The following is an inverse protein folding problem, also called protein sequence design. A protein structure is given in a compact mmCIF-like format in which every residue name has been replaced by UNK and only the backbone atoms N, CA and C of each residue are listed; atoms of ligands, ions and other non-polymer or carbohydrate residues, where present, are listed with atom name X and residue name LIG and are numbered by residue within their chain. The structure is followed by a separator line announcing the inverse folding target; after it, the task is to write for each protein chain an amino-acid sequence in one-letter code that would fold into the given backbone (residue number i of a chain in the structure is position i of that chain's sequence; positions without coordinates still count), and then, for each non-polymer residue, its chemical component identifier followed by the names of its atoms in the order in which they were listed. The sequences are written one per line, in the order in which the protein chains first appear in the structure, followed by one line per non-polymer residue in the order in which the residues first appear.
data_IF_985307715871
#
_entry.id   IF_985307715871
#
_cell.length_a   1.000
_cell.length_b   1.000
_cell.length_c   1.000
_cell.angle_alpha   90.00
_cell.angle_beta   90.00
_cell.angle_gamma   90.00
#
_symmetry.space_group_name_H-M   'P 1'
#
loop_
_entity.id
_entity.type
_entity.pdbx_description
1 polymer ?
#
# COMPACT_ATOMS: atom_id res chain seq x y z
N UNK A 1 33.04 -17.10 -41.56
CA UNK A 1 32.45 -16.02 -40.50
C UNK A 1 30.81 -16.91 -40.29
N UNK A 2 30.90 -17.85 -38.98
CA UNK A 2 29.30 -18.43 -39.08
C UNK A 2 28.14 -17.34 -38.52
N UNK A 3 26.93 -17.42 -39.78
CA UNK A 3 25.78 -16.20 -39.65
C UNK A 3 25.48 -17.35 -38.64
N UNK A 4 24.99 -16.91 -37.18
CA UNK A 4 24.40 -17.18 -35.88
C UNK A 4 22.70 -16.99 -36.51
N UNK A 5 22.16 -17.93 -36.85
CA UNK A 5 20.80 -18.42 -37.25
C UNK A 5 19.82 -17.76 -36.04
N UNK A 6 19.13 -16.68 -35.94
CA UNK A 6 18.18 -16.28 -35.10
C UNK A 6 16.95 -16.77 -35.41
N UNK A 7 16.89 -18.00 -34.54
CA UNK A 7 15.78 -18.94 -34.49
C UNK A 7 14.37 -17.93 -34.47
N UNK A 8 13.52 -17.39 -35.36
CA UNK A 8 12.28 -16.89 -34.64
C UNK A 8 11.31 -17.20 -33.80
N UNK A 9 11.29 -16.92 -32.52
CA UNK A 9 11.07 -17.20 -31.34
C UNK A 9 9.25 -16.60 -31.17
N UNK A 10 8.29 -17.51 -31.22
CA UNK A 10 6.96 -17.13 -30.94
C UNK A 10 6.79 -17.08 -29.92
N UNK A 11 5.71 -16.12 -29.68
CA UNK A 11 4.91 -15.91 -28.28
C UNK A 11 4.29 -17.07 -27.84
N UNK A 12 4.56 -17.41 -26.26
CA UNK A 12 3.53 -18.82 -26.22
C UNK A 12 2.53 -18.50 -25.80
N UNK A 13 1.96 -17.10 -25.39
CA UNK A 13 0.94 -16.68 -24.84
C UNK A 13 0.25 -16.14 -26.33
N UNK A 14 0.36 -15.14 -26.88
CA UNK A 14 -0.17 -14.68 -28.08
C UNK A 14 0.45 -14.96 -29.12
N UNK A 15 1.30 -15.86 -29.47
CA UNK A 15 1.79 -16.58 -30.94
C UNK A 15 2.46 -16.03 -31.53
N UNK A 16 2.51 -14.47 -31.40
CA UNK A 16 3.61 -13.26 -32.15
C UNK A 16 4.47 -13.75 -32.46
N UNK A 17 5.35 -13.65 -33.46
CA UNK A 17 6.79 -14.38 -34.06
C UNK A 17 7.54 -12.91 -33.88
N UNK A 18 8.52 -12.79 -33.22
CA UNK A 18 9.46 -12.12 -32.62
C UNK A 18 10.92 -12.09 -33.84
N UNK A 19 10.99 -11.07 -34.42
CA UNK A 19 12.08 -11.34 -35.56
C UNK A 19 13.77 -10.67 -34.74
N UNK A 20 13.25 -10.06 -33.91
CA UNK A 20 14.45 -9.88 -33.13
C UNK A 20 14.34 -9.94 -31.51
N UNK A 21 14.98 -10.55 -30.53
CA UNK A 21 15.03 -10.68 -29.28
C UNK A 21 16.24 -10.07 -28.54
N UNK A 22 15.95 -8.89 -27.88
CA UNK A 22 16.96 -8.20 -26.88
C UNK A 22 17.18 -9.20 -25.78
N UNK A 23 16.40 -9.79 -25.59
CA UNK A 23 15.93 -10.97 -24.26
C UNK A 23 15.53 -11.75 -24.80
N UNK A 24 16.18 -13.07 -24.18
CA UNK A 24 15.56 -14.34 -24.88
C UNK A 24 14.30 -14.77 -23.71
N UNK A 25 13.16 -15.23 -24.44
CA UNK A 25 12.62 -15.50 -22.80
C UNK A 25 11.16 -16.20 -23.92
N UNK A 26 10.35 -16.73 -22.94
CA UNK A 26 8.88 -17.94 -24.16
C UNK A 26 8.23 -16.58 -23.95
N UNK A 27 8.05 -15.33 -23.83
CA UNK A 27 6.74 -14.20 -23.89
C UNK A 27 7.41 -13.20 -24.48
N UNK A 28 6.55 -12.09 -25.61
CA UNK A 28 6.75 -10.84 -25.84
C UNK A 28 6.63 -9.88 -24.41
N UNK A 29 7.04 -8.99 -24.69
CA UNK A 29 7.24 -7.66 -23.97
C UNK A 29 5.38 -7.48 -23.30
N UNK A 30 4.82 -7.54 -24.16
CA UNK A 30 3.31 -7.24 -23.77
C UNK A 30 2.94 -8.39 -22.57
N UNK A 31 2.79 -9.56 -23.31
CA UNK A 31 2.86 -10.67 -22.53
C UNK A 31 2.85 -11.14 -21.22
N UNK A 32 4.84 -10.55 -21.17
CA UNK A 32 5.26 -10.86 -20.03
C UNK A 32 4.74 -9.29 -19.27
N UNK A 33 4.45 -8.16 -19.54
CA UNK A 33 4.10 -7.12 -18.61
C UNK A 33 2.73 -7.97 -17.77
N UNK A 34 1.80 -8.68 -18.67
CA UNK A 34 0.44 -8.85 -18.34
C UNK A 34 0.52 -10.01 -17.44
N UNK A 35 1.69 -11.04 -17.57
CA UNK A 35 2.07 -12.10 -16.81
C UNK A 35 2.59 -11.32 -15.43
N UNK A 36 3.42 -10.57 -15.11
CA UNK A 36 4.30 -9.98 -14.14
C UNK A 36 2.76 -9.31 -13.53
N UNK A 37 1.84 -8.49 -14.46
CA UNK A 37 1.17 -7.61 -13.26
C UNK A 37 -0.32 -8.88 -12.59
N UNK A 38 -0.46 -9.91 -13.27
CA UNK A 38 -1.14 -11.23 -13.06
C UNK A 38 -0.65 -11.63 -11.34
N UNK A 39 0.96 -12.18 -12.02
CA UNK A 39 1.83 -12.35 -11.23
C UNK A 39 1.77 -11.92 -9.09
N UNK A 40 1.95 -10.43 -9.39
CA UNK A 40 2.06 -9.75 -8.42
C UNK A 40 0.92 -9.54 -7.95
N UNK A 41 -0.32 -9.74 -8.35
CA UNK A 41 -1.97 -9.46 -8.07
C UNK A 41 -1.79 -10.53 -7.65
N UNK A 42 -2.02 -11.88 -7.66
CA UNK A 42 -1.76 -13.16 -6.84
C UNK A 42 -0.69 -13.31 -5.87
N UNK A 43 0.14 -12.90 -6.32
CA UNK A 43 1.31 -12.58 -4.75
C UNK A 43 0.78 -12.17 -3.58
N UNK A 44 0.57 -10.84 -4.03
CA UNK A 44 -0.55 -9.93 -2.93
C UNK A 44 -2.02 -10.59 -2.37
N UNK A 45 -2.35 -10.87 -3.13
CA UNK A 45 -3.52 -11.93 -2.51
C UNK A 45 -3.46 -13.08 -1.66
N UNK A 46 -2.53 -13.94 -1.91
CA UNK A 46 -2.32 -14.65 -0.85
C UNK A 46 -1.56 -14.21 -0.02
N UNK A 47 -0.58 -12.98 -0.12
CA UNK A 47 0.08 -12.43 1.16
C UNK A 47 -1.27 -11.93 2.32
N UNK A 48 -1.94 -10.76 1.94
CA UNK A 48 -3.09 -10.53 2.55
C UNK A 48 -3.96 -11.63 3.18
N UNK A 49 -4.11 -12.23 2.30
CA UNK A 49 -5.31 -13.68 3.30
C UNK A 49 -4.28 -13.96 4.22
N UNK A 50 -3.09 -14.20 3.91
CA UNK A 50 -1.94 -15.01 4.83
C UNK A 50 -1.87 -14.69 6.20
N UNK A 51 -1.53 -13.07 5.75
CA UNK A 51 -0.74 -12.02 7.07
C UNK A 51 -2.41 -11.70 7.70
N UNK A 52 -3.48 -11.53 6.91
CA UNK A 52 -4.83 -10.67 7.90
C UNK A 52 -5.86 -11.64 7.90
N UNK A 53 -5.85 -12.63 6.76
CA UNK A 53 -7.03 -13.34 6.63
C UNK A 53 -8.14 -12.94 6.30
N UNK A 54 -8.26 -11.78 4.98
CA UNK A 54 -8.85 -11.58 4.80
C UNK A 54 -8.44 -11.62 2.86
N UNK A 55 -9.37 -11.68 1.92
CA UNK A 55 -9.76 -11.83 1.12
C UNK A 55 -9.50 -10.39 0.14
N UNK A 56 -9.01 -10.67 -1.24
CA UNK A 56 -9.01 -9.09 -1.46
C UNK A 56 -10.06 -8.73 -2.34
N UNK A 57 -11.45 -9.15 -2.38
CA UNK A 57 -12.35 -8.91 -2.06
C UNK A 57 -13.06 -8.00 -1.27
N UNK A 58 -12.60 -8.74 0.00
CA UNK A 58 -13.12 -8.20 1.11
C UNK A 58 -11.95 -6.60 1.28
N UNK A 59 -10.79 -6.93 1.08
CA UNK A 59 -10.09 -5.94 1.15
C UNK A 59 -10.60 -4.46 0.18
N UNK A 60 -10.77 -4.91 -0.96
CA UNK A 60 -11.69 -3.97 -1.63
C UNK A 60 -12.99 -3.09 -1.02
N UNK A 61 -13.72 -4.20 -0.65
CA UNK A 61 -14.96 -3.47 0.38
C UNK A 61 -14.71 -2.59 1.08
N UNK A 62 -13.88 -2.87 1.52
CA UNK A 62 -13.23 -2.15 3.14
C UNK A 62 -12.63 -0.64 2.30
N UNK A 63 -11.85 -0.82 1.37
CA UNK A 63 -11.52 0.25 0.97
C UNK A 63 -12.63 1.39 0.36
N UNK A 64 -13.47 0.68 -0.13
CA UNK A 64 -14.58 1.67 -1.20
C UNK A 64 -15.56 2.09 0.30
N UNK A 65 -15.83 1.13 1.02
CA UNK A 65 -16.40 1.55 2.49
C UNK A 65 -15.79 2.97 3.13
N UNK A 66 -14.44 2.84 3.06
CA UNK A 66 -13.53 3.83 3.41
C UNK A 66 -13.28 5.63 2.87
N UNK A 67 -14.57 5.02 1.59
CA UNK A 67 -14.60 6.49 0.83
C UNK A 67 -13.02 5.80 -0.07
N UNK A 68 -12.75 5.49 -0.52
CA UNK A 68 -11.82 4.88 -1.30
C UNK A 68 -10.09 5.75 -1.17
N UNK A 69 -10.35 6.40 0.46
CA UNK A 69 -9.03 6.53 0.96
C UNK A 69 -8.07 6.16 2.51
N UNK A 70 -6.97 6.84 3.11
CA UNK A 70 -6.51 6.43 4.36
C UNK A 70 -7.57 6.68 5.69
N UNK A 71 -8.39 5.76 6.48
CA UNK A 71 -8.97 6.12 7.33
C UNK A 71 -8.45 7.39 8.41
N UNK A 72 -7.37 7.34 8.77
CA UNK A 72 -6.81 8.27 9.21
C UNK A 72 -6.85 9.69 8.88
N UNK A 73 -6.02 9.68 7.59
CA UNK A 73 -5.64 11.51 7.09
C UNK A 73 -6.63 11.78 6.11
N UNK A 74 -7.09 10.91 5.91
CA UNK A 74 -8.09 11.03 4.60
C UNK A 74 -7.74 11.53 3.57
N UNK A 75 -6.45 11.79 2.86
CA UNK A 75 -5.94 12.22 1.96
C UNK A 75 -5.44 11.28 0.80
N UNK A 76 -4.54 10.07 1.20
CA UNK A 76 -3.91 9.40 0.35
C UNK A 76 -5.16 8.16 -0.12
N UNK A 77 -4.90 7.88 -1.20
CA UNK A 77 -6.20 7.13 -2.18
C UNK A 77 -5.70 5.79 -2.47
N UNK A 78 -4.41 5.60 -2.19
CA UNK A 78 -3.72 4.07 -2.47
C UNK A 78 -3.52 4.08 -3.43
N UNK A 79 -3.85 5.18 -4.63
CA UNK A 79 -3.74 4.78 -6.10
C UNK A 79 -2.68 4.34 -6.81
N UNK A 80 -1.26 4.92 -6.30
CA UNK A 80 -0.23 4.66 -6.19
C UNK A 80 0.86 3.38 -5.75
N UNK A 81 0.11 3.54 -4.90
CA UNK A 81 0.73 2.47 -3.81
C UNK A 81 -0.13 2.06 -2.85
N UNK A 82 -0.90 0.49 -2.90
CA UNK A 82 -1.94 0.14 -1.95
C UNK A 82 -1.73 0.87 -0.47
N UNK A 83 -2.73 1.14 -0.06
CA UNK A 83 -3.87 1.15 1.50
C UNK A 83 -3.28 0.16 2.42
N UNK A 84 -2.10 0.06 3.21
CA UNK A 84 -1.68 -1.16 4.11
C UNK A 84 -3.09 -1.26 4.98
N UNK A 85 -2.98 -2.99 5.44
CA UNK A 85 -3.91 -2.74 6.25
C UNK A 85 -3.74 -3.12 7.64
N UNK A 86 -4.39 -2.37 8.92
CA UNK A 86 -3.66 -1.91 10.23
C UNK A 86 -4.51 -3.14 10.64
N UNK A 87 -3.85 -3.31 11.80
CA UNK A 87 -4.64 -4.29 12.61
C UNK A 87 -3.60 -4.21 14.40
N UNK A 88 -4.92 -4.61 14.88
CA UNK A 88 -4.08 -4.88 16.22
C UNK A 88 -3.24 -5.80 16.95
N UNK A 89 -2.14 -5.19 16.85
CA UNK A 89 -0.92 -5.91 17.28
C UNK A 89 -0.94 -7.45 18.38
N UNK A 90 -2.45 -7.21 19.22
CA UNK A 90 -2.38 -7.84 20.50
C UNK A 90 -3.48 -8.78 20.36
N UNK A 91 -4.31 -8.29 19.81
CA UNK A 91 -5.59 -9.22 19.38
C UNK A 91 -5.85 -9.58 18.63
N UNK A 92 -4.98 -9.09 16.90
CA UNK A 92 -4.91 -9.39 15.34
C UNK A 92 -6.54 -9.06 14.81
N UNK A 93 -6.85 -7.70 15.73
CA UNK A 93 -7.85 -7.42 15.08
C UNK A 93 -7.44 -6.49 13.66
N UNK A 94 -8.45 -6.79 12.77
CA UNK A 94 -7.94 -6.06 11.69
C UNK A 94 -9.05 -4.42 11.89
N UNK A 95 -8.50 -3.16 11.81
CA UNK A 95 -9.03 -2.35 11.85
C UNK A 95 -9.83 -1.07 10.70
N UNK A 96 -8.39 -1.12 9.82
CA UNK A 96 -8.95 -0.55 8.45
C UNK A 96 -7.86 -0.70 7.84
N UNK A 97 -7.58 0.35 6.48
CA UNK A 97 -6.63 0.42 5.70
C UNK A 97 -6.64 1.94 6.02
N UNK A 98 -4.49 1.60 5.91
CA UNK A 98 -4.38 3.20 6.24
C UNK A 98 -2.94 3.09 5.11
N UNK A 99 -2.90 4.80 5.35
CA UNK A 99 -1.28 4.97 4.02
C UNK A 99 0.09 4.51 4.73
N UNK A 100 0.95 4.28 4.24
CA UNK A 100 2.44 3.91 5.26
C UNK A 100 2.85 5.19 6.05
N UNK A 101 2.60 6.47 5.98
CA UNK A 101 2.92 7.07 7.45
C UNK A 101 2.10 7.25 8.37
N UNK A 102 0.44 7.30 8.08
CA UNK A 102 -0.30 7.29 9.01
C UNK A 102 -0.09 5.27 9.68
N UNK A 103 -0.24 4.62 9.16
CA UNK A 103 0.14 2.97 9.59
C UNK A 103 1.46 3.18 10.99
N UNK A 104 2.62 3.71 10.48
CA UNK A 104 3.47 3.50 10.61
C UNK A 104 4.32 4.52 12.20
N UNK A 105 3.79 5.78 11.80
CA UNK A 105 4.05 7.34 12.11
C UNK A 105 2.91 7.39 13.42
N UNK A 106 2.22 7.56 12.60
CA UNK A 106 0.87 7.88 13.50
C UNK A 106 0.02 6.93 14.80
N UNK A 107 -0.20 5.68 13.76
CA UNK A 107 -0.96 4.61 14.43
C UNK A 107 0.04 3.68 15.55
N UNK A 108 1.24 3.71 14.99
CA UNK A 108 2.17 2.52 15.14
C UNK A 108 3.06 3.53 16.46
N UNK A 109 3.06 4.78 16.33
CA UNK A 109 3.45 5.31 17.61
C UNK A 109 2.45 5.62 18.85
N UNK A 110 1.40 5.97 18.78
CA UNK A 110 0.22 5.86 19.23
C UNK A 110 -0.61 4.16 19.80
N UNK A 111 0.01 3.78 21.03
CA UNK A 111 -0.04 2.57 21.03
C UNK A 111 -1.32 2.24 21.73
N UNK A 112 -2.22 3.38 21.94
CA UNK A 112 -3.61 2.94 22.63
C UNK A 112 -4.65 4.31 22.66
N UNK A 113 -6.18 3.93 22.80
CA UNK A 113 -7.13 4.47 22.72
C UNK A 113 -6.56 6.11 23.65
N UNK A 114 -6.13 6.19 25.00
CA UNK A 114 -6.04 6.74 26.20
C UNK A 114 -5.07 7.31 25.72
N UNK A 115 -3.81 7.16 24.57
CA UNK A 115 -2.94 7.89 24.26
C UNK A 115 -3.14 8.70 23.08
N UNK A 116 -4.39 8.35 22.54
CA UNK A 116 -4.76 8.98 21.47
C UNK A 116 -5.46 10.47 21.85
N UNK A 117 -6.38 9.84 22.95
CA UNK A 117 -6.99 11.23 24.09
C UNK A 117 -6.20 12.28 24.10
N UNK A 118 -5.24 11.92 24.83
CA UNK A 118 -3.85 12.58 25.50
C UNK A 118 -3.80 14.04 24.36
N UNK A 119 -3.53 13.51 23.16
CA UNK A 119 -2.83 13.79 21.84
C UNK A 119 -3.83 15.00 21.75
N UNK A 120 -4.98 14.30 21.37
CA UNK A 120 -6.40 15.58 21.08
C UNK A 120 -6.23 16.22 22.23
N UNK A 121 -6.50 15.89 23.38
CA UNK A 121 -6.25 16.95 24.56
C UNK A 121 -5.05 17.96 24.53
N UNK A 122 -4.38 17.16 24.19
CA UNK A 122 -2.94 18.57 24.04
C UNK A 122 -3.10 19.29 23.08
N UNK A 123 -3.64 19.45 21.70
CA UNK A 123 -3.70 20.23 20.38
C UNK A 123 -5.29 21.09 21.37
N UNK A 124 -5.99 20.65 21.65
CA UNK A 124 -7.35 21.12 22.52
C UNK A 124 -6.61 22.80 23.35
N UNK A 125 -6.10 21.89 24.27
CA UNK A 125 -5.69 22.58 25.37
C UNK A 125 -4.22 22.57 25.80
N UNK A 126 -3.20 23.41 24.74
CA UNK A 126 -1.59 22.96 25.43
C UNK A 126 -1.29 23.99 26.01
N UNK A 127 -0.87 22.68 27.34
CA UNK A 127 -0.34 23.66 29.23
C UNK A 127 0.48 25.01 28.68
N UNK A 128 1.57 25.01 27.38
CA UNK A 128 1.92 26.13 27.44
C UNK A 128 0.95 27.26 27.46
N UNK A 129 -0.14 27.65 26.92
CA UNK A 129 -1.08 28.36 26.89
C UNK A 129 -1.28 28.78 28.47
N UNK A 130 -1.94 28.19 29.07
CA UNK A 130 -2.35 27.91 30.52
C UNK A 130 -1.43 28.37 31.43
N UNK A 131 0.08 27.62 31.04
CA UNK A 131 1.08 27.77 32.16
C UNK A 131 1.42 29.64 32.25
N UNK A 132 1.84 29.90 30.65
CA UNK A 132 2.60 31.25 30.91
C UNK A 132 1.61 32.21 30.79
N UNK A 133 0.81 31.96 30.43
CA UNK A 133 -0.56 32.95 31.09
C UNK A 133 -0.82 34.20 29.85
N UNK A 134 -0.22 33.50 28.74
CA UNK A 134 -0.07 34.02 27.21
C UNK A 134 0.20 33.46 26.27
N UNK A 135 -0.69 34.00 25.02
CA UNK A 135 0.46 32.97 23.64
C UNK A 135 1.68 33.69 23.06
N UNK A 136 2.43 32.63 23.02
CA UNK A 136 3.70 32.54 22.56
C UNK A 136 3.93 32.02 21.15
N UNK A 137 4.44 32.61 20.26
CA UNK A 137 4.42 32.49 19.46
C UNK A 137 6.41 32.76 18.96
N UNK A 138 6.41 30.96 18.06
CA UNK A 138 8.27 30.97 17.63
C UNK A 138 8.46 32.47 16.64
N UNK A 139 9.61 32.90 16.86
CA UNK A 139 9.95 33.94 15.79
C UNK A 139 10.32 33.33 14.54
N UNK A 140 10.00 33.62 13.28
CA UNK A 140 10.21 33.50 11.77
C UNK A 140 11.75 33.87 11.65
#
# INVERSE_FOLDING_TARGET
MGAKSTKALNCKDCGVVRKTVRRPGPRCATCMREFRKASKEKAWAQRILRTYGITPKQYWDLYDKQGAVCAVCQRATGKTKRLAVDHDHQTGLVRGLLCGPCNKDVIGRVYDEETALRVVEYFRNPPAKKLLGMVVYVPE
#
